data_IF_473505009593
#
_entry.id   IF_473505009593
#
_cell.length_a   1.000
_cell.length_b   1.000
_cell.length_c   1.000
_cell.angle_alpha   90.00
_cell.angle_beta   90.00
_cell.angle_gamma   90.00
#
_symmetry.space_group_name_H-M   'P 1'
#
loop_
_entity.id
_entity.type
_entity.pdbx_description
1 polymer ?
#
# COMPACT_ATOMS: atom_id res chain seq x y z
N UNK A 1 -21.44 17.79 23.16
CA UNK A 1 -20.16 17.32 24.00
C UNK A 1 -19.64 16.48 23.22
N UNK A 2 -20.10 15.12 23.02
CA UNK A 2 -19.62 13.55 23.07
C UNK A 2 -19.19 13.71 21.06
N UNK A 3 -19.97 14.48 20.29
CA UNK A 3 -19.67 14.52 19.10
C UNK A 3 -18.53 15.56 18.84
N UNK A 4 -18.29 16.41 19.63
CA UNK A 4 -16.93 17.17 19.91
C UNK A 4 -15.90 16.56 19.80
N UNK A 5 -15.84 15.82 21.07
CA UNK A 5 -14.77 15.54 21.77
C UNK A 5 -14.26 14.35 20.64
N UNK A 6 -15.27 13.07 20.20
CA UNK A 6 -14.82 12.53 19.02
C UNK A 6 -14.02 13.08 17.95
N UNK A 7 -14.69 14.16 17.22
CA UNK A 7 -14.02 14.79 16.28
C UNK A 7 -12.76 15.31 16.41
N UNK A 8 -12.59 15.96 17.64
CA UNK A 8 -11.53 16.21 18.14
C UNK A 8 -10.06 15.29 18.58
N UNK A 9 -10.38 13.99 18.52
CA UNK A 9 -9.92 13.05 18.95
C UNK A 9 -9.86 11.96 18.13
N UNK A 10 -10.30 12.37 16.81
CA UNK A 10 -9.93 11.41 15.75
C UNK A 10 -8.88 10.78 15.41
N UNK A 11 -8.51 9.48 15.07
CA UNK A 11 -7.30 8.90 15.16
C UNK A 11 -7.46 7.65 14.03
N UNK A 12 -6.44 8.17 12.96
CA UNK A 12 -7.01 7.20 11.60
C UNK A 12 -5.56 6.54 11.75
N UNK A 13 -5.33 4.95 11.42
CA UNK A 13 -4.20 4.13 11.04
C UNK A 13 -4.67 2.94 9.73
N UNK A 14 -3.67 2.82 8.83
CA UNK A 14 -3.92 2.33 8.10
C UNK A 14 -2.65 1.05 8.06
N UNK A 15 -3.55 -0.29 7.84
CA UNK A 15 -2.63 -1.28 8.34
C UNK A 15 -1.72 -1.68 6.73
N UNK A 16 -0.86 -1.34 6.07
CA UNK A 16 -1.05 -1.72 4.69
C UNK A 16 0.12 -2.91 5.30
N UNK A 17 0.78 -3.63 3.94
CA UNK A 17 1.83 -5.05 3.75
C UNK A 17 3.14 -4.03 4.71
N UNK A 18 3.33 -3.21 3.58
CA UNK A 18 4.76 -2.48 3.86
C UNK A 18 5.16 -1.97 5.25
N UNK A 19 3.82 -0.63 5.21
CA UNK A 19 4.19 0.42 5.71
C UNK A 19 2.56 0.72 6.90
N UNK A 20 3.02 0.83 7.45
CA UNK A 20 1.42 1.59 9.11
C UNK A 20 1.92 2.85 8.71
N UNK A 21 0.26 3.36 8.34
CA UNK A 21 0.37 5.17 8.44
C UNK A 21 -0.62 5.97 9.30
N UNK A 22 -0.28 6.15 10.04
CA UNK A 22 -1.15 6.60 11.41
C UNK A 22 -0.81 8.06 11.93
N UNK A 23 -1.70 8.45 12.51
CA UNK A 23 -1.85 9.62 13.40
C UNK A 23 -3.69 10.73 13.05
N UNK A 24 -3.15 11.81 14.11
CA UNK A 24 -4.95 12.36 14.64
C UNK A 24 -5.13 13.21 13.45
N UNK A 25 -5.91 13.27 13.52
CA UNK A 25 -6.96 14.66 12.77
C UNK A 25 -5.98 16.10 12.48
N UNK A 26 -5.16 16.09 13.74
CA UNK A 26 -4.94 17.18 13.85
C UNK A 26 -3.25 17.27 13.16
N UNK A 27 -3.12 16.40 13.42
CA UNK A 27 -1.85 16.32 11.89
C UNK A 27 -0.92 16.90 10.80
N UNK A 28 -2.40 17.36 10.48
CA UNK A 28 -2.13 18.09 9.10
C UNK A 28 -2.72 17.05 8.14
N UNK A 29 -1.93 17.26 6.40
CA UNK A 29 -2.79 16.70 5.38
C UNK A 29 -2.09 15.05 5.40
N UNK A 30 -0.85 15.36 5.91
CA UNK A 30 -0.20 13.78 6.14
C UNK A 30 -0.16 13.04 7.69
N UNK A 31 -0.06 11.37 7.36
CA UNK A 31 0.47 10.95 8.21
C UNK A 31 1.72 10.66 8.70
N UNK A 32 1.88 10.19 9.64
CA UNK A 32 3.01 9.44 10.14
C UNK A 32 3.35 7.87 9.32
N UNK A 33 4.71 7.64 8.78
CA UNK A 33 4.77 6.62 8.24
C UNK A 33 6.12 5.90 8.45
N UNK A 34 5.45 4.38 9.14
CA UNK A 34 6.57 3.22 9.66
C UNK A 34 6.81 2.07 8.56
N UNK A 35 7.64 1.49 8.60
CA UNK A 35 7.43 -0.08 8.16
C UNK A 35 6.88 -0.97 8.99
N UNK A 36 5.69 -1.40 8.40
CA UNK A 36 4.85 -2.31 9.11
C UNK A 36 5.67 -3.86 9.56
N UNK A 37 6.75 -3.67 10.58
CA UNK A 37 7.72 -4.60 11.06
C UNK A 37 7.60 -4.43 12.46
N UNK A 38 8.61 -5.80 12.64
CA UNK A 38 8.85 -5.82 14.55
C UNK A 38 10.14 -6.38 13.90
N UNK A 39 11.39 -5.96 15.31
CA UNK A 39 12.29 -6.68 15.58
C UNK A 39 12.61 -7.44 17.19
N UNK A 40 12.70 -8.78 16.91
CA UNK A 40 12.61 -9.13 17.99
C UNK A 40 14.18 -9.69 18.65
N UNK A 41 14.60 -9.05 19.21
CA UNK A 41 16.07 -8.73 19.59
C UNK A 41 16.28 -10.11 20.51
N UNK A 42 17.85 -10.50 20.41
CA UNK A 42 17.67 -12.24 20.75
C UNK A 42 18.34 -11.84 22.39
N UNK A 43 17.19 -12.15 23.25
CA UNK A 43 17.23 -11.46 25.05
C UNK A 43 18.85 -12.22 25.92
N UNK A 44 19.08 -13.27 25.00
CA UNK A 44 19.93 -13.77 25.49
C UNK A 44 21.78 -13.59 25.56
N UNK A 45 21.82 -12.28 24.16
CA UNK A 45 22.80 -11.82 24.02
C UNK A 45 22.99 -10.79 25.15
N UNK A 46 24.41 -10.63 25.36
CA UNK A 46 24.87 -9.90 26.88
C UNK A 46 24.88 -8.21 26.28
N UNK A 47 24.82 -7.85 25.04
CA UNK A 47 24.35 -6.28 24.94
C UNK A 47 22.53 -6.13 25.21
N UNK A 48 21.98 -7.19 25.10
CA UNK A 48 20.87 -7.14 25.17
C UNK A 48 20.08 -7.15 27.16
N UNK A 49 21.25 -7.87 27.74
CA UNK A 49 21.43 -7.50 29.12
C UNK A 49 21.97 -6.21 29.51
N UNK A 50 22.56 -5.99 28.81
CA UNK A 50 23.40 -4.41 29.09
C UNK A 50 23.09 -3.84 29.11
N UNK A 51 22.43 -3.04 28.32
CA UNK A 51 21.70 -2.13 26.79
C UNK A 51 20.00 -2.38 27.78
N UNK A 52 19.06 -0.79 27.89
CA UNK A 52 18.33 -0.93 28.12
C UNK A 52 17.11 -0.67 27.18
N UNK A 53 17.13 -2.21 26.86
CA UNK A 53 16.25 -1.81 25.87
C UNK A 53 14.63 -2.05 26.03
N UNK A 54 13.43 -1.26 25.63
CA UNK A 54 12.59 -0.70 26.12
C UNK A 54 11.36 -1.63 25.84
N UNK A 55 11.83 -2.96 25.07
CA UNK A 55 10.61 -4.26 25.13
C UNK A 55 11.38 -5.02 24.29
N UNK A 56 10.81 -6.52 24.56
CA UNK A 56 11.07 -7.74 23.80
C UNK A 56 10.69 -7.68 22.63
N UNK A 57 9.89 -6.62 21.63
CA UNK A 57 9.49 -6.71 20.77
C UNK A 57 10.16 -5.00 19.90
N UNK A 58 10.77 -4.32 19.30
CA UNK A 58 11.35 -3.34 18.82
C UNK A 58 9.98 -2.66 17.52
N UNK A 59 9.64 -1.87 17.07
CA UNK A 59 8.94 -1.53 16.05
C UNK A 59 9.46 -0.04 15.83
N UNK A 60 9.03 0.36 14.69
CA UNK A 60 9.29 1.98 14.31
C UNK A 60 10.17 2.47 14.42
N UNK A 61 10.79 3.73 14.07
CA UNK A 61 12.35 4.47 13.41
C UNK A 61 13.22 3.68 14.76
N UNK A 62 13.16 2.76 15.79
CA UNK A 62 14.36 2.85 16.39
C UNK A 62 14.78 1.52 16.13
N UNK A 63 14.46 0.99 15.44
CA UNK A 63 15.07 -0.62 14.81
C UNK A 63 16.49 -0.36 14.87
N UNK A 64 16.68 0.12 13.37
CA UNK A 64 18.05 0.29 13.18
C UNK A 64 19.06 0.85 14.23
N UNK A 65 18.61 0.69 15.84
CA UNK A 65 19.77 1.65 16.56
C UNK A 65 19.76 -0.07 17.46
N UNK A 66 18.99 -1.35 17.16
CA UNK A 66 19.11 -2.43 17.91
C UNK A 66 19.90 -3.29 17.44
N UNK A 67 19.79 -2.93 15.88
CA UNK A 67 20.10 -4.70 14.51
C UNK A 67 22.01 -4.61 14.81
N UNK A 68 21.83 -5.98 15.07
CA UNK A 68 23.39 -6.56 15.50
C UNK A 68 23.86 -6.68 13.54
N UNK A 69 24.54 -6.33 13.69
CA UNK A 69 25.18 -6.97 11.94
C UNK A 69 25.90 -7.83 12.05
N UNK A 70 25.87 -9.11 12.61
CA UNK A 70 25.89 -10.50 12.43
C UNK A 70 25.12 -11.22 12.64
N UNK A 71 24.03 -10.69 13.14
CA UNK A 71 22.64 -11.73 13.25
C UNK A 71 22.08 -12.12 11.95
N UNK A 72 21.14 -12.91 11.80
CA UNK A 72 20.15 -13.35 10.86
C UNK A 72 18.76 -12.57 11.10
N UNK A 73 18.64 -11.58 10.07
CA UNK A 73 17.64 -10.90 10.29
C UNK A 73 16.46 -11.83 9.65
N UNK A 74 16.22 -12.59 9.26
CA UNK A 74 15.50 -13.28 8.52
C UNK A 74 14.28 -13.84 10.01
N UNK A 75 15.02 -14.13 10.93
CA UNK A 75 14.51 -14.84 11.78
C UNK A 75 13.54 -13.99 13.40
N UNK A 76 14.60 -12.53 12.75
CA UNK A 76 14.21 -12.06 14.46
C UNK A 76 13.47 -10.33 13.42
N UNK A 77 13.71 -10.57 11.87
CA UNK A 77 12.64 -8.83 11.52
C UNK A 77 11.53 -9.46 10.79
N UNK A 78 10.11 -9.25 11.64
CA UNK A 78 9.26 -10.28 11.23
C UNK A 78 8.23 -8.67 10.88
N UNK A 79 7.74 -9.73 9.26
CA UNK A 79 6.60 -8.67 8.72
C UNK A 79 6.08 -9.70 8.93
N UNK A 80 4.10 -8.73 9.78
CA UNK A 80 3.68 -9.56 10.24
C UNK A 80 2.34 -9.70 8.75
N UNK A 81 2.53 -8.73 7.97
CA UNK A 81 0.97 -8.72 7.09
C UNK A 81 1.79 -9.40 5.88
N UNK A 82 1.42 -10.57 4.56
CA UNK A 82 1.35 -11.21 3.54
C UNK A 82 0.33 -11.01 2.73
N UNK A 83 0.49 -10.21 1.30
CA UNK A 83 -0.84 -9.28 0.81
C UNK A 83 -2.17 -9.25 1.64
N UNK A 84 -1.82 -8.68 2.47
CA UNK A 84 -2.64 -7.33 3.35
C UNK A 84 -3.25 -8.65 4.72
N UNK A 85 -2.95 -9.99 4.62
CA UNK A 85 -3.47 -10.82 5.59
C UNK A 85 -2.24 -11.33 6.00
N UNK A 86 -2.93 -11.42 7.71
CA UNK A 86 -2.32 -12.11 9.18
C UNK A 86 -2.66 -13.04 9.14
N UNK A 87 -1.79 -14.33 9.25
CA UNK A 87 -2.06 -15.81 10.15
C UNK A 87 -2.96 -15.82 11.14
N UNK A 88 -3.97 -15.97 10.88
CA UNK A 88 -4.56 -16.28 12.20
C UNK A 88 -3.91 -16.95 13.73
N UNK A 89 -3.13 -17.81 13.52
CA UNK A 89 -1.86 -17.87 14.47
C UNK A 89 -0.75 -17.59 14.77
N UNK A 90 -0.10 -17.00 13.98
CA UNK A 90 0.93 -16.21 14.05
C UNK A 90 1.20 -15.03 15.29
N UNK A 91 1.76 -15.85 16.31
CA UNK A 91 1.40 -14.69 17.10
C UNK A 91 2.24 -13.80 17.82
N UNK A 92 3.69 -14.10 16.45
CA UNK A 92 4.56 -13.12 16.37
C UNK A 92 4.51 -12.31 15.54
N UNK A 93 3.34 -11.95 14.53
CA UNK A 93 2.82 -11.08 13.63
C UNK A 93 2.13 -10.60 14.43
N UNK A 94 1.18 -10.91 15.29
CA UNK A 94 0.24 -10.22 15.92
C UNK A 94 1.01 -9.13 16.94
N UNK A 95 1.65 -10.15 17.61
CA UNK A 95 2.27 -9.18 18.89
C UNK A 95 3.17 -7.85 17.97
N UNK A 96 3.77 -8.07 16.83
CA UNK A 96 3.96 -6.82 16.03
C UNK A 96 2.79 -5.74 15.77
N UNK A 97 1.72 -6.15 15.93
CA UNK A 97 0.55 -5.36 15.58
C UNK A 97 0.51 -4.46 16.39
N UNK A 98 0.54 -5.38 17.65
CA UNK A 98 0.05 -4.63 18.90
C UNK A 98 1.23 -3.90 18.73
N UNK A 99 2.58 -4.00 18.90
CA UNK A 99 3.68 -3.25 19.25
C UNK A 99 3.84 -1.66 18.40
N UNK A 100 3.03 -1.82 16.89
CA UNK A 100 3.38 -1.00 16.24
C UNK A 100 1.74 0.18 16.61
N UNK A 101 0.48 -0.39 17.05
CA UNK A 101 -0.52 0.48 17.58
C UNK A 101 -0.01 1.22 18.13
N UNK A 102 0.36 0.50 19.43
CA UNK A 102 0.58 0.87 20.92
C UNK A 102 1.18 2.10 20.86
N UNK A 103 2.73 1.82 19.88
CA UNK A 103 3.47 3.05 19.29
C UNK A 103 2.89 4.51 18.81
N UNK A 104 1.91 3.94 18.09
CA UNK A 104 1.94 5.17 17.27
C UNK A 104 0.36 6.04 18.00
N UNK A 105 0.12 5.38 18.77
CA UNK A 105 -1.32 5.79 19.81
C UNK A 105 -0.21 6.44 20.86
N UNK A 106 0.33 6.28 21.66
CA UNK A 106 1.53 6.59 22.75
C UNK A 106 2.04 8.29 22.01
N UNK A 107 2.56 8.03 21.03
CA UNK A 107 3.53 9.14 20.19
C UNK A 107 2.15 10.21 19.95
N UNK A 108 1.17 10.13 20.19
CA UNK A 108 0.33 11.30 19.71
C UNK A 108 -0.65 11.38 20.75
N UNK A 109 -0.29 10.66 22.19
CA UNK A 109 -0.92 10.86 23.00
C UNK A 109 -1.13 12.30 23.41
N UNK A 110 -2.17 13.35 23.94
CA UNK A 110 -2.52 14.25 24.04
C UNK A 110 -2.13 14.91 25.61
N UNK A 111 -1.52 15.72 26.11
CA UNK A 111 -1.08 16.23 27.26
C UNK A 111 -2.77 16.62 28.18
N UNK A 112 -3.44 17.18 27.42
CA UNK A 112 -4.82 17.61 27.62
C UNK A 112 -5.34 16.63 28.78
N UNK A 113 -6.22 17.10 30.20
CA UNK A 113 -6.53 16.31 31.03
C UNK A 113 -7.97 15.85 30.78
N UNK A 114 -8.82 16.83 29.51
CA UNK A 114 -9.95 15.78 29.18
C UNK A 114 -9.70 14.80 28.03
N UNK A 115 -8.83 14.51 27.42
CA UNK A 115 -8.26 13.22 26.52
C UNK A 115 -8.46 11.96 27.85
N UNK A 116 -9.44 11.18 27.20
CA UNK A 116 -9.65 10.43 27.69
C UNK A 116 -9.32 8.96 26.91
N UNK A 117 -9.07 8.84 26.10
CA UNK A 117 -8.73 7.88 24.80
C UNK A 117 -8.95 8.39 23.67
N UNK A 118 -8.52 7.69 22.48
CA UNK A 118 -8.99 8.52 21.06
C UNK A 118 -10.26 7.76 20.58
N UNK A 119 -10.88 8.01 19.43
CA UNK A 119 -11.65 7.69 18.74
C UNK A 119 -10.76 7.09 17.10
N UNK A 120 -10.53 5.86 17.37
CA UNK A 120 -9.50 5.36 16.62
C UNK A 120 -10.67 4.58 15.08
N UNK A 121 -10.39 4.72 13.73
CA UNK A 121 -10.53 4.43 13.06
C UNK A 121 -9.28 3.86 11.99
N UNK A 122 -9.92 2.19 12.23
CA UNK A 122 -8.40 1.28 11.83
C UNK A 122 -8.94 1.06 10.07
N UNK A 123 -8.10 0.71 9.26
CA UNK A 123 -8.57 -0.02 8.07
C UNK A 123 -7.69 -1.41 7.33
N UNK A 124 -8.58 -2.10 7.41
CA UNK A 124 -7.70 -3.41 6.91
C UNK A 124 -7.89 -3.70 5.28
N UNK A 125 -7.37 -4.43 4.37
CA UNK A 125 -7.24 -4.94 3.42
C UNK A 125 -8.73 -5.48 2.98
N UNK A 126 -9.66 -5.03 1.79
CA UNK A 126 -11.20 -5.23 1.23
C UNK A 126 -10.89 -6.92 1.75
N UNK A 127 -9.77 -7.54 1.36
CA UNK A 127 -9.68 -8.83 1.79
C UNK A 127 -9.87 -9.52 2.76
N UNK A 128 -9.86 -9.14 4.46
CA UNK A 128 -9.03 -9.50 5.22
C UNK A 128 -10.37 -9.92 5.88
N UNK A 129 -10.22 -11.40 6.42
CA UNK A 129 -10.88 -11.96 7.08
C UNK A 129 -11.26 -11.86 8.14
N UNK A 130 -12.80 -12.12 8.85
CA UNK A 130 -13.66 -11.37 10.09
C UNK A 130 -12.34 -11.97 11.14
N UNK A 131 -11.68 -12.75 11.45
CA UNK A 131 -10.63 -12.45 12.19
C UNK A 131 -9.93 -11.81 12.97
N UNK A 132 -9.39 -11.04 11.96
CA UNK A 132 -8.60 -9.77 11.46
C UNK A 132 -9.25 -8.31 12.37
N UNK A 133 -10.32 -8.81 11.98
CA UNK A 133 -11.35 -7.24 12.55
C UNK A 133 -11.10 -7.48 14.31
N UNK A 134 -11.78 -8.84 14.36
CA UNK A 134 -11.71 -9.34 15.93
C UNK A 134 -10.52 -9.21 16.70
N UNK A 135 -9.29 -9.38 16.05
CA UNK A 135 -7.85 -9.49 16.82
C UNK A 135 -7.48 -8.37 17.13
N UNK A 136 -7.89 -7.20 15.88
CA UNK A 136 -7.76 -5.74 16.17
C UNK A 136 -8.66 -4.72 17.22
N UNK A 137 -9.68 -5.64 16.95
CA UNK A 137 -10.44 -4.65 18.15
C UNK A 137 -9.80 -5.40 19.48
N UNK A 138 -9.67 -6.42 19.93
CA UNK A 138 -8.25 -7.30 21.07
C UNK A 138 -7.78 -6.53 21.34
N UNK A 139 -6.48 -5.89 20.52
CA UNK A 139 -5.20 -5.43 20.60
C UNK A 139 -5.70 -3.83 20.54
N UNK A 140 -6.82 -2.91 20.02
CA UNK A 140 -7.08 -1.97 20.84
C UNK A 140 -7.96 -1.63 22.19
N UNK A 141 -8.49 -2.62 22.36
CA UNK A 141 -9.55 -2.71 23.94
C UNK A 141 -7.79 -3.16 24.58
N UNK A 142 -7.15 -4.01 24.92
CA UNK A 142 -5.68 -4.23 25.48
C UNK A 142 -4.67 -2.93 25.55
N UNK A 143 -4.74 -2.45 24.48
CA UNK A 143 -4.14 -1.14 24.76
C UNK A 143 -4.77 0.02 25.71
N UNK A 144 -6.17 -0.18 25.55
CA UNK A 144 -6.68 1.24 26.43
C UNK A 144 -6.86 0.58 27.76
N UNK A 145 -6.84 -0.85 28.00
CA UNK A 145 -6.71 -1.05 29.46
C UNK A 145 -5.51 -0.84 30.01
N UNK A 146 -4.36 -1.03 29.22
CA UNK A 146 -2.96 -0.74 29.72
C UNK A 146 -2.58 0.94 30.01
N UNK A 147 -2.63 1.07 29.16
CA UNK A 147 -2.36 2.75 28.30
C UNK A 147 -3.72 3.75 28.59
N UNK A 148 -5.05 3.63 28.56
CA UNK A 148 -6.04 4.65 28.36
C UNK A 148 -5.82 5.55 27.41
N UNK A 149 -5.68 4.66 26.41
CA UNK A 149 -5.36 5.47 24.64
C UNK A 149 -6.47 5.27 23.91
N UNK A 150 -7.58 4.35 24.44
CA UNK A 150 -8.57 4.03 22.91
C UNK A 150 -9.82 4.16 23.51
N UNK A 151 -10.96 5.11 23.13
CA UNK A 151 -12.38 4.73 23.95
C UNK A 151 -13.00 4.66 23.21
N UNK A 152 -12.87 4.59 21.77
CA UNK A 152 -13.73 3.98 20.86
C UNK A 152 -12.86 3.53 19.76
N UNK A 153 -13.54 2.09 19.00
CA UNK A 153 -12.71 2.22 17.40
C UNK A 153 -13.48 1.41 16.35
N UNK A 154 -13.39 1.75 15.18
CA UNK A 154 -13.94 1.24 14.08
C UNK A 154 -12.87 0.25 13.08
N UNK A 155 -13.38 -0.41 12.15
CA UNK A 155 -12.41 -0.86 11.08
C UNK A 155 -13.07 -0.98 10.02
N UNK A 156 -12.51 -0.35 8.83
CA UNK A 156 -13.09 -0.14 7.87
C UNK A 156 -12.30 -0.61 6.84
N UNK A 157 -12.54 -1.27 5.52
CA UNK A 157 -12.11 -1.86 4.23
C UNK A 157 -11.34 -0.66 3.61
N UNK A 158 -9.89 -1.02 3.20
CA UNK A 158 -9.17 0.35 2.91
C UNK A 158 -9.91 0.97 1.70
N UNK A 159 -10.61 0.18 0.78
CA UNK A 159 -10.93 0.71 -0.85
C UNK A 159 -12.48 1.33 -0.61
N UNK A 160 -13.17 1.40 0.73
CA UNK A 160 -14.51 1.79 1.45
C UNK A 160 -13.63 3.41 1.87
N UNK A 161 -12.44 3.58 2.13
CA UNK A 161 -11.65 4.71 2.86
C UNK A 161 -11.26 5.68 1.75
N UNK A 162 -11.03 4.87 0.44
CA UNK A 162 -10.71 5.77 -0.41
C UNK A 162 -11.82 6.33 -1.06
N UNK A 163 -12.66 5.69 -1.37
CA UNK A 163 -14.33 6.07 -1.50
C UNK A 163 -14.85 7.13 -1.23
N UNK A 164 -14.53 7.64 0.24
CA UNK A 164 -14.90 8.63 1.03
C UNK A 164 -14.15 9.39 1.12
N UNK A 165 -12.75 9.52 0.77
CA UNK A 165 -12.29 10.70 0.44
C UNK A 165 -12.40 10.70 -0.55
N UNK A 166 -12.67 10.80 -1.79
CA UNK A 166 -13.61 11.27 -3.38
C UNK A 166 -14.86 11.31 -2.96
N UNK A 167 -15.43 11.03 -2.11
CA UNK A 167 -17.40 11.73 -1.84
C UNK A 167 -17.60 10.60 -2.72
N UNK A 168 -17.73 9.47 -3.28
CA UNK A 168 -18.19 8.81 -4.74
C UNK A 168 -18.51 7.38 -3.78
N UNK A 169 -20.04 7.49 -3.82
CA UNK A 169 -20.60 6.15 -3.14
C UNK A 169 -20.72 4.68 -4.72
N UNK A 170 -20.36 5.23 -5.56
CA UNK A 170 -20.58 3.78 -6.49
C UNK A 170 -19.13 3.98 -7.32
N UNK A 171 -18.34 3.26 -7.57
CA UNK A 171 -17.07 3.04 -7.76
C UNK A 171 -16.42 1.95 -8.14
N UNK A 172 -14.79 2.02 -8.63
CA UNK A 172 -14.05 0.81 -8.64
C UNK A 172 -12.93 1.46 -8.07
N UNK A 173 -12.39 0.92 -6.95
CA UNK A 173 -10.63 1.44 -6.48
C UNK A 173 -10.29 0.22 -6.99
N UNK A 174 -8.73 1.10 -7.50
CA UNK A 174 -7.65 0.26 -7.78
C UNK A 174 -7.08 0.45 -6.31
N UNK A 175 -6.03 -0.27 -5.68
CA UNK A 175 -5.60 -0.45 -4.42
C UNK A 175 -4.02 -0.90 -4.97
N UNK A 176 -2.93 -0.19 -5.05
CA UNK A 176 -1.97 -0.70 -6.14
C UNK A 176 -0.33 -0.38 -4.57
N UNK A 177 -0.50 -1.26 -3.78
CA UNK A 177 0.81 -0.96 -3.15
C UNK A 177 1.99 -1.90 -3.51
N UNK A 178 2.59 -2.02 -2.17
CA UNK A 178 4.16 -2.57 -2.49
C UNK A 178 3.59 -4.37 -3.24
N UNK A 179 3.35 -5.03 -2.08
CA UNK A 179 3.32 -6.37 -2.09
C UNK A 179 1.99 -7.16 -3.33
N UNK A 180 0.74 -6.02 -3.60
CA UNK A 180 -0.37 -6.72 -4.40
C UNK A 180 -1.04 -5.63 -4.80
N UNK A 181 -2.36 -5.44 -5.98
CA UNK A 181 -2.75 -4.86 -6.25
C UNK A 181 -4.08 -5.58 -6.21
N UNK A 182 -5.33 -4.87 -5.50
CA UNK A 182 -6.65 -5.07 -5.41
C UNK A 182 -7.54 -4.47 -6.33
N UNK A 183 -8.82 -5.05 -6.64
CA UNK A 183 -9.88 -3.97 -7.67
C UNK A 183 -10.67 -4.50 -6.74
N UNK A 184 -11.82 -3.25 -6.81
CA UNK A 184 -12.67 -3.31 -5.40
C UNK A 184 -13.43 -2.44 -6.14
N UNK A 185 -14.99 -3.09 -6.75
CA UNK A 185 -16.12 -2.71 -7.01
C UNK A 185 -17.10 -2.45 -5.65
N UNK A 186 -17.73 -1.09 -5.37
CA UNK A 186 -17.96 -0.26 -4.28
C UNK A 186 -19.89 0.10 -4.78
N UNK A 187 -20.58 -0.14 -3.97
CA UNK A 187 -22.04 0.78 -3.83
C UNK A 187 -22.11 0.17 -2.84
N UNK A 188 -22.17 1.81 -2.35
CA UNK A 188 -22.01 2.12 -0.91
C UNK A 188 -20.95 0.82 0.16
N UNK A 189 -20.95 -0.43 -0.10
CA UNK A 189 -20.06 -0.89 0.45
C UNK A 189 -19.29 -2.04 -0.72
N UNK A 190 -18.19 -2.57 -0.36
CA UNK A 190 -17.88 -3.06 -0.74
C UNK A 190 -18.55 -4.67 -1.33
N UNK A 191 -17.98 -4.38 -2.89
CA UNK A 191 -18.88 -5.59 -3.35
C UNK A 191 -18.11 -7.10 -3.25
N UNK A 192 -18.07 -7.46 -2.65
CA UNK A 192 -17.08 -8.87 -2.13
C UNK A 192 -16.60 -9.72 -3.42
N UNK A 193 -17.93 -10.13 -3.40
CA UNK A 193 -17.87 -11.28 -4.45
C UNK A 193 -17.27 -11.16 -5.73
N UNK A 194 -16.74 -9.63 -5.97
CA UNK A 194 -16.57 -9.21 -7.37
C UNK A 194 -15.06 -8.87 -7.22
N UNK A 195 -14.69 -8.73 -5.94
CA UNK A 195 -13.07 -8.07 -5.70
C UNK A 195 -11.91 -9.35 -6.65
N UNK A 196 -11.13 -8.36 -7.15
CA UNK A 196 -10.34 -9.12 -7.74
C UNK A 196 -9.08 -8.78 -7.41
N UNK A 197 -8.27 -9.78 -6.88
CA UNK A 197 -6.47 -9.60 -6.48
C UNK A 197 -5.73 -10.12 -6.93
N UNK A 198 -4.84 -9.16 -7.37
CA UNK A 198 -3.42 -9.74 -8.31
C UNK A 198 -1.94 -10.05 -7.13
N UNK A 199 -1.38 -10.70 -7.56
CA UNK A 199 -0.51 -11.30 -6.38
C UNK A 199 0.81 -10.06 -7.68
N UNK A 200 0.40 -9.16 -7.79
CA UNK A 200 1.53 -8.35 -8.07
C UNK A 200 1.64 -6.47 -7.53
N UNK A 201 2.37 -6.13 -7.37
CA UNK A 201 2.38 -4.62 -6.94
C UNK A 201 4.29 -4.28 -7.42
N UNK A 202 4.59 -3.27 -6.38
CA UNK A 202 5.44 -2.68 -6.34
C UNK A 202 6.77 -3.17 -6.07
N UNK A 203 6.82 -3.98 -5.40
CA UNK A 203 7.65 -4.82 -4.89
C UNK A 203 8.49 -6.23 -6.37
N UNK A 204 7.47 -6.32 -7.47
CA UNK A 204 7.59 -7.02 -8.64
C UNK A 204 8.35 -5.91 -9.79
N UNK A 205 8.21 -4.36 -9.48
CA UNK A 205 8.81 -3.51 -10.24
C UNK A 205 9.99 -3.05 -9.69
N UNK A 206 10.06 -3.11 -8.46
CA UNK A 206 11.76 -3.52 -7.73
C UNK A 206 12.89 -4.60 -8.30
N UNK A 207 12.15 -5.77 -8.17
CA UNK A 207 12.44 -6.84 -8.99
C UNK A 207 13.41 -6.95 -10.68
N UNK A 208 12.08 -6.26 -11.23
CA UNK A 208 12.80 -5.88 -12.35
C UNK A 208 13.55 -5.10 -12.75
N UNK A 209 13.49 -3.63 -11.91
CA UNK A 209 14.89 -2.78 -11.95
C UNK A 209 16.48 -3.41 -11.48
N UNK A 210 15.77 -4.27 -10.40
CA UNK A 210 17.06 -4.80 -9.84
C UNK A 210 18.03 -5.92 -10.87
N UNK A 211 17.01 -6.64 -11.56
CA UNK A 211 17.53 -7.13 -13.15
C UNK A 211 18.31 -6.32 -14.44
N UNK A 212 17.46 -5.02 -14.32
CA UNK A 212 18.15 -3.94 -15.45
C UNK A 212 19.46 -3.82 -14.76
N UNK A 213 19.67 -3.30 -13.50
CA UNK A 213 20.90 -2.76 -12.51
C UNK A 213 21.68 -3.57 -12.62
N UNK A 214 21.52 -4.80 -13.00
CA UNK A 214 22.60 -6.24 -13.26
C UNK A 214 22.88 -6.37 -14.22
N UNK A 215 22.26 -6.44 -15.36
CA UNK A 215 22.74 -6.26 -16.41
C UNK A 215 23.61 -4.68 -16.88
N UNK A 216 23.24 -4.27 -16.37
CA UNK A 216 24.34 -2.99 -16.61
C UNK A 216 25.54 -2.63 -15.87
N UNK A 217 25.62 -3.25 -15.20
CA UNK A 217 27.03 -3.84 -14.40
C UNK A 217 26.65 -3.45 -13.03
N UNK A 218 25.92 -2.66 -12.15
CA UNK A 218 25.18 -2.60 -10.89
C UNK A 218 24.75 -3.22 -10.12
N UNK A 219 25.22 -4.69 -10.10
CA UNK A 219 24.77 -6.14 -9.19
C UNK A 219 24.99 -5.63 -7.75
N UNK A 220 25.93 -4.75 -7.19
CA UNK A 220 25.73 -4.80 -6.13
C UNK A 220 24.71 -3.75 -5.23
N UNK A 221 24.66 -2.73 -6.03
CA UNK A 221 23.17 -1.82 -5.97
C UNK A 221 21.99 -2.05 -5.84
N UNK A 222 22.22 -3.76 -6.73
CA UNK A 222 20.90 -4.20 -6.83
C UNK A 222 20.33 -4.96 -5.36
N UNK A 223 21.48 -5.28 -5.24
CA UNK A 223 20.69 -6.16 -3.42
C UNK A 223 19.77 -5.28 -2.53
N UNK A 224 20.00 -3.92 -2.46
CA UNK A 224 19.79 -3.07 -1.50
C UNK A 224 18.01 -2.53 -1.75
N UNK A 225 17.44 -3.24 -1.45
CA UNK A 225 16.03 -2.42 -1.86
C UNK A 225 15.56 -1.08 -1.59
N UNK A 226 15.77 -0.55 -0.70
CA UNK A 226 15.60 0.63 -0.41
C UNK A 226 16.23 1.83 -1.67
N UNK A 227 17.56 1.42 -2.08
CA UNK A 227 18.04 1.72 -3.25
C UNK A 227 17.55 1.88 -4.71
N UNK A 228 17.19 0.05 -4.59
CA UNK A 228 16.70 -0.25 -5.86
C UNK A 228 14.86 0.74 -6.29
N UNK A 229 14.02 0.90 -4.82
CA UNK A 229 12.97 1.75 -4.57
C UNK A 229 13.33 3.08 -5.30
N UNK A 230 13.95 3.61 -4.89
CA UNK A 230 14.24 4.99 -4.73
C UNK A 230 15.17 5.00 -6.74
N UNK A 231 15.84 4.17 -7.03
CA UNK A 231 16.42 4.15 -8.80
C UNK A 231 14.84 4.30 -9.84
N UNK A 232 14.21 3.10 -9.16
CA UNK A 232 12.89 2.85 -9.96
C UNK A 232 11.85 4.30 -10.05
N UNK A 233 11.88 4.88 -8.80
CA UNK A 233 10.73 6.50 -8.55
C UNK A 233 11.67 7.13 -9.47
N UNK A 234 12.80 7.43 -9.48
CA UNK A 234 13.73 8.47 -10.11
C UNK A 234 13.89 7.94 -11.84
N UNK A 235 13.98 7.19 -12.18
CA UNK A 235 14.47 6.85 -13.81
C UNK A 235 13.32 5.89 -14.72
N UNK A 236 11.75 5.31 -13.66
CA UNK A 236 10.85 4.31 -14.29
C UNK A 236 9.91 5.33 -15.17
N UNK A 237 9.80 5.22 -16.25
CA UNK A 237 8.31 5.62 -16.87
C UNK A 237 7.40 5.26 -17.71
N UNK A 238 6.15 5.28 -17.70
CA UNK A 238 4.87 4.35 -18.12
C UNK A 238 4.90 4.67 -19.43
N UNK A 239 4.82 4.04 -20.49
CA UNK A 239 4.61 4.05 -21.68
C UNK A 239 3.21 3.97 -22.49
N UNK A 240 3.27 4.82 -23.39
CA UNK A 240 1.74 5.24 -23.94
C UNK A 240 1.46 3.68 -24.38
N UNK A 241 2.47 3.21 -25.42
CA UNK A 241 2.34 1.94 -26.16
C UNK A 241 3.75 1.32 -25.65
N UNK A 242 4.03 0.31 -25.21
CA UNK A 242 5.63 -0.09 -25.03
C UNK A 242 6.15 -0.22 -25.91
N UNK A 243 5.87 -0.92 -27.29
CA UNK A 243 6.62 -0.94 -28.41
C UNK A 243 7.59 0.27 -29.34
N UNK A 244 6.37 1.28 -29.51
CA UNK A 244 6.98 2.91 -29.63
C UNK A 244 7.90 3.61 -29.04
N UNK A 245 7.62 3.36 -27.55
CA UNK A 245 8.00 3.99 -26.66
C UNK A 245 9.50 3.54 -26.38
N UNK A 246 9.70 2.04 -26.83
CA UNK A 246 11.22 1.38 -26.87
C UNK A 246 11.85 1.79 -28.03
N UNK A 247 11.37 2.02 -29.08
CA UNK A 247 11.97 2.64 -30.35
C UNK A 247 12.11 3.74 -30.45
N UNK A 248 11.10 4.82 -30.21
CA UNK A 248 11.64 6.36 -29.80
C UNK A 248 12.70 6.74 -28.86
N UNK A 249 12.61 5.91 -27.63
CA UNK A 249 14.27 5.75 -26.94
C UNK A 249 15.51 5.23 -27.13
N UNK A 250 15.62 4.42 -28.30
CA UNK A 250 16.48 4.03 -28.87
C UNK A 250 16.71 4.70 -30.47
N UNK A 251 15.92 5.16 -30.75
CA UNK A 251 16.29 6.79 -32.21
C UNK A 251 17.09 7.52 -30.92
N UNK A 252 16.15 8.10 -30.37
CA UNK A 252 16.93 9.35 -29.06
C UNK A 252 17.55 8.84 -27.78
N UNK A 253 18.70 8.55 -28.13
CA UNK A 253 19.08 8.01 -27.04
C UNK A 253 19.56 9.20 -25.74
N UNK A 254 19.59 9.64 -26.34
CA UNK A 254 20.44 11.46 -25.22
C UNK A 254 19.22 11.86 -24.22
N UNK A 255 17.94 11.76 -25.18
CA UNK A 255 16.99 12.29 -24.91
C UNK A 255 16.44 11.64 -23.64
N UNK A 256 16.11 10.29 -23.67
CA UNK A 256 15.85 9.03 -23.16
C UNK A 256 16.71 8.85 -22.09
N UNK A 257 17.70 9.22 -22.10
CA UNK A 257 18.72 8.85 -20.94
C UNK A 257 18.75 8.82 -19.62
N UNK A 258 18.59 7.78 -18.87
CA UNK A 258 18.52 7.38 -17.48
C UNK A 258 19.86 7.53 -16.71
N UNK A 259 19.98 8.21 -16.35
CA UNK A 259 21.18 8.77 -15.39
C UNK A 259 20.66 9.67 -13.98
N UNK A 260 21.06 8.60 -12.76
CA UNK A 260 20.54 9.55 -11.59
C UNK A 260 21.47 9.23 -10.52
N UNK A 261 22.08 10.59 -9.93
CA UNK A 261 22.95 10.35 -8.85
C UNK A 261 22.24 10.01 -7.59
N UNK A 262 22.83 9.11 -7.00
CA UNK A 262 22.39 8.84 -5.69
C UNK A 262 22.73 9.27 -4.11
N UNK A 263 21.76 10.07 -3.87
CA UNK A 263 21.94 10.83 -2.80
C UNK A 263 22.91 10.63 -1.62
N UNK A 264 24.03 11.91 -1.38
CA UNK A 264 24.47 11.84 -0.46
C UNK A 264 25.49 10.52 -0.53
N UNK A 265 26.20 10.31 -1.69
CA UNK A 265 27.11 9.30 -2.31
C UNK A 265 28.12 10.20 -3.52
N UNK A 266 29.03 9.21 -4.05
CA UNK A 266 29.42 9.36 -4.88
C UNK A 266 28.60 8.65 -6.29
N UNK A 267 28.21 7.90 -5.99
CA UNK A 267 27.50 6.57 -7.00
C UNK A 267 26.50 7.47 -7.82
N UNK A 268 26.55 7.72 -9.19
CA UNK A 268 25.62 8.00 -10.30
C UNK A 268 25.61 6.73 -10.91
N UNK A 269 23.92 6.36 -11.42
CA UNK A 269 23.78 5.09 -12.03
C UNK A 269 23.46 5.75 -13.66
N UNK A 270 23.72 4.91 -14.37
CA UNK A 270 23.58 5.57 -16.07
C UNK A 270 23.71 4.09 -16.91
N UNK A 271 22.70 4.28 -17.25
CA UNK A 271 21.74 3.07 -18.08
C UNK A 271 22.39 3.07 -19.76
N UNK A 272 23.20 4.22 -20.12
CA UNK A 272 23.57 4.66 -21.17
C UNK A 272 22.88 4.24 -22.25
N UNK A 273 23.15 3.52 -23.49
CA UNK A 273 22.56 2.77 -24.68
C UNK A 273 21.16 1.92 -23.91
N UNK A 274 20.85 1.24 -22.63
CA UNK A 274 20.29 0.77 -22.06
C UNK A 274 18.82 1.47 -21.66
N UNK A 275 19.17 2.67 -21.76
CA UNK A 275 18.30 3.76 -20.96
C UNK A 275 17.15 3.48 -21.60
N UNK A 276 16.42 2.92 -22.69
CA UNK A 276 15.01 2.31 -23.07
C UNK A 276 14.10 1.66 -22.42
N UNK A 277 14.80 0.81 -21.20
CA UNK A 277 14.75 -0.47 -20.61
C UNK A 277 13.83 0.21 -19.21
N UNK A 278 13.93 2.09 -19.16
CA UNK A 278 13.10 2.56 -18.43
C UNK A 278 11.54 2.47 -18.34
N UNK A 279 11.23 2.16 -19.96
CA UNK A 279 9.78 2.18 -19.92
C UNK A 279 9.08 0.40 -19.44
N UNK A 280 9.83 -0.75 -19.66
CA UNK A 280 10.16 -1.79 -18.57
C UNK A 280 9.65 -1.56 -17.29
N UNK A 281 10.50 -0.64 -16.57
CA UNK A 281 10.18 -0.59 -15.41
C UNK A 281 7.95 -0.19 -14.87
N UNK A 282 8.27 1.37 -15.82
CA UNK A 282 6.77 1.70 -15.77
C UNK A 282 5.43 0.83 -16.03
N UNK A 283 5.85 -0.03 -17.28
CA UNK A 283 4.71 -0.88 -17.81
C UNK A 283 4.41 -2.18 -16.76
N UNK A 284 5.73 -2.73 -16.22
CA UNK A 284 5.50 -3.60 -15.61
C UNK A 284 4.46 -4.26 -14.96
N UNK A 285 4.00 -3.57 -13.89
CA UNK A 285 3.09 -3.81 -13.20
C UNK A 285 1.69 -3.28 -13.23
N UNK A 286 1.77 -2.56 -14.56
CA UNK A 286 -0.18 -2.55 -15.27
C UNK A 286 -0.30 -3.64 -16.25
N UNK A 287 1.02 -4.18 -17.07
CA UNK A 287 0.68 -5.34 -18.07
C UNK A 287 2.24 -5.64 -17.74
N UNK A 288 2.40 -6.76 -17.55
CA UNK A 288 3.74 -8.01 -17.27
C UNK A 288 3.48 -8.78 -18.45
N UNK A 289 2.37 -8.78 -19.62
CA UNK A 289 2.35 -9.89 -20.47
C UNK A 289 3.28 -9.25 -21.97
N UNK A 290 4.13 -8.48 -22.06
CA UNK A 290 5.13 -8.16 -23.09
C UNK A 290 6.18 -9.61 -23.20
N UNK A 291 6.29 -9.49 -24.49
CA UNK A 291 7.90 -10.65 -24.90
C UNK A 291 9.14 -10.32 -24.04
N UNK A 292 9.24 -9.12 -24.20
CA UNK A 292 10.23 -8.53 -23.07
C UNK A 292 10.59 -9.15 -21.84
N UNK A 293 9.61 -9.51 -21.19
CA UNK A 293 9.18 -9.67 -19.96
C UNK A 293 9.75 -10.85 -19.77
N UNK A 294 8.90 -12.02 -20.61
CA UNK A 294 9.50 -13.41 -20.87
C UNK A 294 10.74 -13.89 -20.88
N UNK A 295 11.76 -12.54 -21.06
CA UNK A 295 12.87 -12.97 -21.35
C UNK A 295 13.72 -12.74 -19.83
N UNK A 296 13.32 -12.21 -19.01
CA UNK A 296 13.68 -11.75 -17.56
C UNK A 296 13.33 -13.55 -16.99
N UNK A 297 11.70 -13.80 -17.01
CA UNK A 297 11.45 -15.01 -16.44
C UNK A 297 12.16 -16.58 -16.95
N UNK A 298 13.04 -16.37 -18.16
CA UNK A 298 13.99 -17.38 -18.38
C UNK A 298 14.66 -17.34 -18.11
N UNK A 299 15.30 -16.05 -17.50
CA UNK A 299 16.98 -15.65 -16.99
C UNK A 299 16.62 -16.03 -15.66
N UNK A 300 15.60 -16.62 -15.04
CA UNK A 300 15.29 -16.68 -13.25
C UNK A 300 14.47 -15.38 -12.78
N UNK A 301 14.12 -14.20 -13.37
CA UNK A 301 13.30 -13.57 -12.38
C UNK A 301 12.00 -14.10 -12.45
N UNK A 302 11.12 -14.04 -11.04
CA UNK A 302 10.46 -14.57 -10.51
C UNK A 302 8.97 -13.77 -11.24
N UNK A 303 8.26 -14.76 -11.57
CA UNK A 303 7.09 -14.53 -12.21
C UNK A 303 5.96 -14.45 -11.46
N UNK A 304 5.19 -13.45 -11.40
CA UNK A 304 3.68 -13.05 -10.72
C UNK A 304 3.01 -14.63 -10.60
N UNK A 305 2.61 -15.40 -10.05
CA UNK A 305 2.15 -16.49 -9.98
C UNK A 305 0.44 -16.56 -9.44
N UNK A 306 -0.36 -17.15 -10.11
CA UNK A 306 -1.67 -17.41 -9.03
C UNK A 306 -1.50 -18.44 -8.55
N UNK A 307 -2.45 -17.76 -6.84
CA UNK A 307 -2.00 -17.90 -5.68
C UNK A 307 -3.16 -18.15 -5.13
N UNK A 308 -3.65 -19.27 -4.12
CA UNK A 308 -4.67 -18.93 -3.27
C UNK A 308 -4.03 -18.79 -1.77
N UNK A 309 -4.78 -17.65 -1.35
CA UNK A 309 -4.10 -17.25 0.31
C UNK A 309 -5.76 -17.81 1.29
N UNK A 310 -6.10 -18.23 1.76
CA UNK A 310 -7.45 -18.53 2.40
C UNK A 310 -8.37 -19.34 1.15
N UNK A 311 -9.37 -17.96 1.38
CA UNK A 311 -10.63 -18.20 -0.10
C UNK A 311 -10.21 -17.20 -1.07
N UNK A 312 -9.12 -16.41 -0.85
CA UNK A 312 -9.04 -15.58 -1.82
C UNK A 312 -8.15 -16.24 -3.04
N UNK A 313 -8.52 -16.04 -4.28
CA UNK A 313 -7.91 -16.30 -5.32
C UNK A 313 -6.88 -14.91 -6.19
N UNK A 314 -5.64 -14.97 -5.69
CA UNK A 314 -5.03 -13.71 -6.41
C UNK A 314 -4.48 -14.38 -7.79
N UNK A 315 -4.64 -13.15 -9.06
CA UNK A 315 -4.06 -13.60 -10.17
C UNK A 315 -2.74 -12.81 -10.45
N UNK A 316 -1.90 -12.96 -11.28
CA UNK A 316 -0.08 -12.93 -11.54
C UNK A 316 -0.48 -12.15 -12.49
N UNK A 317 -0.73 -12.33 -13.53
CA UNK A 317 -0.11 -12.28 -15.45
C UNK A 317 -1.73 -11.32 -15.89
N UNK A 318 -2.34 -11.15 -15.42
CA UNK A 318 -3.68 -10.20 -16.22
C UNK A 318 -3.35 -8.71 -16.10
N UNK A 319 -3.59 -8.32 -17.43
CA UNK A 319 -3.42 -6.58 -16.74
C UNK A 319 -4.26 -5.92 -16.29
N UNK A 320 -3.81 -4.64 -15.61
CA UNK A 320 -5.06 -3.67 -15.00
C UNK A 320 -6.64 -3.77 -15.69
N UNK A 321 -6.18 -3.33 -17.12
CA UNK A 321 -7.52 -3.39 -17.60
C UNK A 321 -8.18 -4.76 -17.97
N UNK A 322 -7.92 -5.55 -17.86
CA UNK A 322 -8.37 -6.65 -18.02
C UNK A 322 -9.07 -7.41 -16.30
N UNK A 323 -8.18 -6.64 -15.22
CA UNK A 323 -8.93 -7.11 -14.10
C UNK A 323 -9.77 -5.66 -13.61
N UNK A 324 -9.98 -4.92 -14.07
CA UNK A 324 -11.51 -4.11 -13.77
C UNK A 324 -12.37 -4.37 -14.52
N UNK A 325 -12.36 -4.61 -16.09
CA UNK A 325 -13.37 -5.70 -16.64
C UNK A 325 -13.90 -6.34 -16.15
N UNK A 326 -13.25 -7.42 -15.51
CA UNK A 326 -13.59 -8.62 -14.56
C UNK A 326 -14.37 -8.95 -13.33
N UNK A 327 -13.45 -7.61 -13.26
CA UNK A 327 -14.30 -7.03 -11.67
C UNK A 327 -15.49 -6.58 -12.02
N UNK A 328 -15.90 -5.75 -12.90
CA UNK A 328 -17.23 -4.74 -13.12
C UNK A 328 -18.31 -5.91 -13.37
N UNK A 329 -17.46 -6.83 -14.35
CA UNK A 329 -18.57 -7.72 -15.35
C UNK A 329 -19.25 -8.69 -14.07
N UNK A 330 -18.60 -9.00 -12.70
CA UNK A 330 -18.98 -9.63 -11.67
C UNK A 330 -20.10 -9.18 -10.87
N UNK A 331 -20.10 -7.68 -11.02
CA UNK A 331 -21.56 -6.77 -10.32
C UNK A 331 -22.55 -7.05 -11.39
N UNK A 332 -23.89 -6.65 -10.98
CA UNK A 332 -24.93 -6.21 -11.67
C UNK A 332 -25.39 -6.17 -12.77
N UNK A 333 -25.73 -5.83 -14.05
CA UNK A 333 -25.74 -5.39 -15.46
C UNK A 333 -25.65 -3.65 -15.28
N UNK A 334 -27.27 -3.62 -14.52
CA UNK A 334 -27.57 -2.23 -14.18
C UNK A 334 -26.20 -1.40 -13.52
N UNK A 335 -25.03 -1.62 -12.68
CA UNK A 335 -24.57 -0.77 -12.00
C UNK A 335 -23.37 -0.63 -12.97
N UNK A 336 -22.86 -1.40 -13.57
CA UNK A 336 -21.73 -1.61 -14.34
C UNK A 336 -21.66 -0.04 -14.96
N UNK A 337 -22.34 0.23 -15.70
CA UNK A 337 -21.87 1.79 -16.48
C UNK A 337 -21.54 2.69 -15.17
N UNK A 338 -22.11 2.67 -14.36
CA UNK A 338 -22.38 3.78 -12.78
C UNK A 338 -20.30 3.22 -12.36
N UNK A 339 -20.38 2.08 -12.29
CA UNK A 339 -19.13 1.96 -12.15
C UNK A 339 -18.06 2.41 -12.77
N UNK A 340 -17.85 2.34 -13.98
CA UNK A 340 -16.80 3.08 -15.31
C UNK A 340 -16.65 4.50 -15.34
N UNK A 341 -17.88 5.01 -14.76
CA UNK A 341 -17.95 6.84 -13.94
C UNK A 341 -16.87 7.03 -13.68
N UNK A 342 -16.41 6.73 -12.40
CA UNK A 342 -15.93 6.17 -11.11
C UNK A 342 -14.77 5.24 -11.06
N UNK A 343 -13.78 5.51 -11.71
CA UNK A 343 -12.53 4.19 -11.21
C UNK A 343 -11.35 5.02 -10.99
N UNK A 344 -11.45 4.90 -8.99
CA UNK A 344 -10.33 5.80 -8.05
C UNK A 344 -9.15 4.61 -7.99
N UNK A 345 -8.07 5.86 -8.29
CA UNK A 345 -6.84 5.21 -8.36
C UNK A 345 -6.36 4.95 -6.65
N UNK A 346 -5.63 4.66 -5.87
CA UNK A 346 -4.64 4.40 -4.78
C UNK A 346 -3.27 3.67 -4.91
N UNK A 347 -3.10 3.93 -4.13
CA UNK A 347 -1.36 3.74 -3.70
C UNK A 347 -0.27 4.04 -4.10
N UNK A 348 1.00 4.05 -3.89
CA UNK A 348 2.20 4.14 -3.86
C UNK A 348 2.23 4.15 -5.82
N UNK A 349 1.87 2.68 -6.24
CA UNK A 349 2.11 2.44 -7.93
C UNK A 349 1.39 3.78 -8.88
N UNK A 350 0.51 4.81 -8.27
CA UNK A 350 -0.07 5.33 -9.40
C UNK A 350 0.54 6.70 -9.44
N UNK A 351 1.48 7.03 -8.80
CA UNK A 351 2.18 8.15 -8.30
C UNK A 351 2.83 8.34 -9.37
N UNK A 352 3.50 7.82 -10.58
CA UNK A 352 3.92 7.79 -11.33
C UNK A 352 3.73 9.15 -12.51
N UNK A 353 4.77 10.09 -12.49
CA UNK A 353 4.31 11.04 -13.21
C UNK A 353 5.34 11.09 -15.13
N UNK A 354 4.40 11.83 -15.53
CA UNK A 354 4.90 12.01 -17.13
C UNK A 354 5.82 13.02 -17.25
N UNK A 355 7.19 13.37 -16.71
CA UNK A 355 7.96 15.07 -17.30
C UNK A 355 8.07 15.16 -18.55
N UNK A 356 7.36 16.43 -19.03
CA UNK A 356 7.12 17.28 -20.22
C UNK A 356 7.58 17.06 -21.29
N UNK A 357 9.05 16.55 -21.11
CA UNK A 357 10.15 16.09 -22.48
C UNK A 357 10.01 15.26 -22.58
N UNK A 358 8.93 14.08 -22.28
CA UNK A 358 8.92 12.81 -22.44
C UNK A 358 7.49 12.08 -23.03
N UNK A 359 6.70 13.61 -23.10
CA UNK A 359 5.05 13.51 -23.40
C UNK A 359 5.08 13.87 -24.94
N UNK A 360 4.54 13.45 -25.88
CA UNK A 360 3.28 11.93 -25.28
C UNK A 360 4.15 10.50 -24.92
N UNK A 361 5.27 10.42 -25.30
CA UNK A 361 5.43 8.71 -25.16
C UNK A 361 5.31 8.30 -23.65
N UNK A 362 6.05 8.76 -22.69
CA UNK A 362 5.77 8.70 -21.40
C UNK A 362 3.95 9.64 -20.83
N UNK A 363 3.32 8.63 -20.01
CA UNK A 363 2.06 9.15 -19.55
C UNK A 363 2.14 8.66 -18.42
N UNK A 364 0.73 9.31 -17.44
CA UNK A 364 0.37 8.95 -16.02
C UNK A 364 -0.23 7.75 -15.99
N UNK A 365 -0.49 7.26 -14.43
CA UNK A 365 -1.33 6.14 -14.18
C UNK A 365 -2.53 6.18 -14.89
N UNK A 366 -3.01 7.58 -14.78
CA UNK A 366 -4.66 7.97 -14.95
C UNK A 366 -4.92 7.64 -16.53
N UNK A 367 -3.97 8.26 -17.89
CA UNK A 367 -3.88 7.97 -18.41
C UNK A 367 -3.88 6.45 -19.56
N UNK A 368 -3.18 5.72 -18.44
CA UNK A 368 -2.27 4.06 -18.13
C UNK A 368 -3.49 3.66 -18.74
N UNK A 369 -4.47 3.86 -17.70
CA UNK A 369 -5.47 2.73 -17.63
C UNK A 369 -6.62 2.93 -18.54
N UNK A 370 -6.85 4.51 -18.84
CA UNK A 370 -7.80 4.89 -19.58
C UNK A 370 -7.15 3.89 -21.04
N UNK A 371 -6.21 4.02 -21.49
CA UNK A 371 -5.82 3.50 -22.61
C UNK A 371 -5.99 1.82 -22.36
N UNK A 372 -5.88 1.27 -21.51
CA UNK A 372 -5.85 -0.45 -21.32
C UNK A 372 -7.28 -0.97 -21.25
N UNK A 373 -8.30 -0.26 -20.84
CA UNK A 373 -9.62 0.00 -20.97
C UNK A 373 -10.13 -0.28 -22.56
N UNK A 374 -9.74 1.26 -23.23
CA UNK A 374 -9.60 1.56 -24.71
C UNK A 374 -9.07 0.48 -25.82
N UNK A 375 -8.08 -0.46 -25.12
CA UNK A 375 -7.55 -1.48 -26.07
C UNK A 375 -8.70 -2.99 -26.02
N UNK A 376 -9.69 -2.46 -25.27
CA UNK A 376 -10.46 -3.53 -24.91
C UNK A 376 -12.01 -3.60 -24.84
N UNK A 377 -12.15 -2.44 -25.96
CA UNK A 377 -13.17 -1.93 -26.03
C UNK A 377 -14.22 -1.20 -24.99
N UNK A 378 -14.14 -0.88 -24.10
CA UNK A 378 -14.10 0.17 -23.14
C UNK A 378 -13.85 1.62 -23.07
N UNK A 379 -14.82 2.59 -23.63
CA UNK A 379 -14.78 4.18 -23.55
C UNK A 379 -15.52 4.57 -22.41
N UNK A 380 -15.12 6.19 -22.66
CA UNK A 380 -16.06 6.89 -21.76
C UNK A 380 -15.93 6.77 -20.41
N UNK A 381 -14.84 5.69 -20.02
CA UNK A 381 -14.80 6.31 -18.16
C UNK A 381 -13.83 7.47 -17.58
N UNK A 382 -14.00 7.22 -16.38
CA UNK A 382 -13.33 8.25 -15.64
C UNK A 382 -12.57 8.17 -14.59
N UNK A 383 -11.42 8.05 -14.76
CA UNK A 383 -10.50 7.69 -13.90
C UNK A 383 -9.71 8.46 -13.24
N UNK A 384 -9.83 8.86 -11.88
CA UNK A 384 -9.52 10.11 -10.80
C UNK A 384 -8.38 9.27 -10.09
N UNK A 385 -7.46 10.24 -9.88
CA UNK A 385 -6.44 10.08 -8.68
C UNK A 385 -6.62 11.39 -7.69
N UNK A 386 -6.29 11.04 -6.63
CA UNK A 386 -5.81 12.15 -5.73
C UNK A 386 -4.25 12.74 -5.82
N UNK A 387 -3.60 13.87 -5.44
CA UNK A 387 -2.30 14.35 -5.55
C UNK A 387 -1.66 13.58 -5.16
N UNK A 388 -2.09 12.76 -3.56
CA UNK A 388 -1.12 12.13 -2.95
C UNK A 388 -1.57 11.02 -2.62
N UNK A 389 -1.80 9.36 -3.60
CA UNK A 389 -2.66 8.77 -3.61
C UNK A 389 -1.90 7.78 -2.68
N UNK A 390 -1.11 7.95 -2.05
CA UNK A 390 -0.70 6.67 -1.18
C UNK A 390 -1.30 7.16 0.86
N UNK A 391 -1.77 7.99 0.17
CA UNK A 391 -2.57 9.06 1.80
C UNK A 391 -4.04 8.68 1.72
N UNK A 392 -4.44 8.01 0.12
CA UNK A 392 -5.97 8.40 0.33
C UNK A 392 -6.36 7.30 1.27
N UNK A 393 -6.40 6.51 1.96
CA UNK A 393 -6.94 5.20 2.80
C UNK A 393 -7.02 6.24 4.33
N UNK A 394 -5.71 6.67 4.38
CA UNK A 394 -5.69 7.46 5.69
C UNK A 394 -6.43 8.53 5.82
N UNK A 395 -6.36 9.40 4.65
CA UNK A 395 -7.86 10.50 4.83
C UNK A 395 -8.99 9.97 4.57
N UNK A 396 -9.50 9.15 3.71
CA UNK A 396 -10.69 8.36 4.02
C UNK A 396 -11.10 7.72 5.75
N UNK A 397 -10.20 7.57 5.92
CA UNK A 397 -10.55 6.83 7.63
C UNK A 397 -10.85 8.15 8.53
N UNK A 398 -10.01 9.30 8.26
CA UNK A 398 -10.36 10.38 9.01
C UNK A 398 -11.55 10.95 8.82
N UNK A 399 -11.89 11.13 7.33
CA UNK A 399 -13.12 11.63 7.05
C UNK A 399 -14.15 10.76 7.54
N UNK A 400 -14.32 9.26 7.68
CA UNK A 400 -15.33 8.71 8.11
C UNK A 400 -15.27 8.96 9.87
N UNK A 401 -14.46 8.72 10.40
CA UNK A 401 -14.20 9.34 12.07
C UNK A 401 -14.92 10.49 12.13
N UNK A 402 -14.53 11.60 11.68
CA UNK A 402 -15.29 13.05 11.38
C UNK A 402 -16.78 13.04 10.84
N UNK A 403 -16.94 11.96 9.84
CA UNK A 403 -18.69 11.96 9.90
C UNK A 403 -19.44 11.05 10.53
N UNK A 404 -19.08 9.45 10.67
CA UNK A 404 -20.08 8.85 11.36
C UNK A 404 -20.47 9.24 12.36
N UNK A 405 -21.59 9.41 13.04
CA UNK A 405 -22.21 9.79 14.54
C UNK A 405 -21.48 8.71 15.62
N UNK A 406 -21.04 9.91 16.77
CA UNK A 406 -20.75 8.77 17.58
C UNK A 406 -21.28 7.82 18.42
N UNK A 407 -22.45 7.65 18.44
CA UNK A 407 -23.79 7.40 18.97
C UNK A 407 -24.41 5.85 17.96
N UNK A 408 -23.50 5.33 16.90
CA UNK A 408 -23.83 4.93 16.15
C UNK A 408 -22.65 3.57 16.75
N UNK A 409 -23.36 2.55 17.30
CA UNK A 409 -22.71 1.40 17.29
C UNK A 409 -22.66 0.51 16.38
N UNK A 410 -21.05 -0.37 16.77
CA UNK A 410 -20.80 -1.03 15.76
C UNK A 410 -21.60 -2.42 15.45
N UNK A 411 -22.00 -2.42 13.75
CA UNK A 411 -22.93 -3.61 13.20
C UNK A 411 -21.69 -4.60 12.70
N UNK A 412 -22.02 -6.12 13.04
CA UNK A 412 -21.01 -6.68 12.61
C UNK A 412 -21.48 -6.72 10.82
N UNK A 413 -23.24 -7.08 10.68
CA UNK A 413 -23.43 -7.18 9.45
C UNK A 413 -23.18 -6.69 8.33
N UNK A 414 -23.22 -5.32 8.99
CA UNK A 414 -22.27 -3.99 8.12
C UNK A 414 -21.55 -3.70 8.18
N UNK A 415 -20.28 -3.93 8.93
CA UNK A 415 -19.45 -3.58 9.36
C UNK A 415 -18.90 -2.19 9.44
N UNK A 416 -19.72 -1.54 10.37
CA UNK A 416 -19.82 0.06 10.45
C UNK A 416 -20.07 0.56 11.98
N UNK A 417 -19.91 1.36 12.18
CA UNK A 417 -20.34 1.98 13.83
C UNK A 417 -19.29 2.21 14.34
N UNK A 418 -19.37 2.01 15.82
CA UNK A 418 -18.48 2.70 16.77
C UNK A 418 -18.53 1.18 17.92
N UNK A 419 -17.41 0.26 18.19
CA UNK A 419 -17.09 -0.39 19.01
C UNK A 419 -16.73 0.33 19.83
N UNK A 420 -17.22 0.84 21.38
CA UNK A 420 -17.13 1.44 22.19
C UNK A 420 -16.51 0.51 23.31
N UNK A 421 -15.03 1.06 23.62
CA UNK A 421 -14.33 0.23 24.73
C UNK A 421 -14.45 0.57 26.28
N UNK A 422 -14.84 1.92 26.19
CA UNK A 422 -15.16 2.44 27.62
C UNK A 422 -16.23 3.35 27.51
N UNK A 423 -17.42 3.36 28.29
CA UNK A 423 -18.81 4.19 28.21
C UNK A 423 -18.06 5.70 28.52
#
# INVERSE_FOLDING_TARGET
LSEEYKRKYTFAEDYGTSYYKYGPITLGETPEIIENRGYFPDTTSIMYQIMAVPSDVIVGKEIPLYLEATEDLSTRLIYPMRNGVIARDDEKAWRVVYELTKYGLKQFKPAEPEFKGFYVVASLSSIAPKYMYEKLFEIHKRIDEEEGLVKAVTIIPQPLAVAIAHKVPTCIVLESGHGNTQICPISRYPIRAAIIALNRGGSDANTLTSEILKDAGYGDLAREEALVTMIKENIGLIPRNLNEAIREAKENPEKYRAKFKVPNTRITIDLEAESWTRFLIGEYVFNPNHELFQSYFRRGMPKPKDVKIGDIYFRGMIDFGEAIIEAAERCPVELQPYLYQHILLSGGNFQWKAPEEFKPTAIDSVTKIKILLKEKGIENVNVEITEEPKYSVWRGCIVYGYAVPEKYEWKWERMEGWLKIRE
#
